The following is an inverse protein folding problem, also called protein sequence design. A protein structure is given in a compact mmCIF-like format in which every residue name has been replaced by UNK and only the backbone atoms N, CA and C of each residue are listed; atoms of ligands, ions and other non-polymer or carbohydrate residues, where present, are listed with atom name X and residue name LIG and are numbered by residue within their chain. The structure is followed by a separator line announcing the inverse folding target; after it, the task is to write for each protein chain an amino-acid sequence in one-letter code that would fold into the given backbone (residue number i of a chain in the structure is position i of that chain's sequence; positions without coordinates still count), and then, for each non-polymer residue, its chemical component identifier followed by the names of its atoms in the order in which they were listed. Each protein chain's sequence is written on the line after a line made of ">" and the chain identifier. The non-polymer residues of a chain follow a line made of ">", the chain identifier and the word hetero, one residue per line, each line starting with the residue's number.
data_IF_865595390987
#
_entry.id   IF_865595390987
#
_cell.length_a   1.000
_cell.length_b   1.000
_cell.length_c   1.000
_cell.angle_alpha   90.00
_cell.angle_beta   90.00
_cell.angle_gamma   90.00
#
_symmetry.space_group_name_H-M   'P 1'
#
loop_
_entity.id
_entity.type
_entity.pdbx_description
1 polymer ?
#
# COMPACT_ATOMS: atom_id res chain seq x y z
N UNK A 1 10.75 15.21 -8.48
CA UNK A 1 10.06 14.92 -7.51
C UNK A 1 8.85 13.98 -7.88
N UNK A 2 8.73 13.14 -6.76
CA UNK A 2 8.02 12.13 -7.12
C UNK A 2 6.49 12.94 -7.32
N UNK A 3 5.60 12.44 -8.02
CA UNK A 3 4.08 12.78 -8.44
C UNK A 3 3.35 11.76 -8.00
N UNK A 4 2.22 12.08 -7.00
CA UNK A 4 0.88 10.95 -7.20
C UNK A 4 0.26 10.88 -8.31
N UNK A 5 -0.11 9.20 -8.24
CA UNK A 5 -0.51 8.50 -9.74
C UNK A 5 -2.14 9.15 -9.58
N UNK A 6 -2.28 8.78 -10.55
CA UNK A 6 -4.10 8.91 -10.71
C UNK A 6 -4.28 7.80 -10.20
N UNK A 7 -5.82 8.22 -9.32
CA UNK A 7 -6.73 7.06 -8.24
C UNK A 7 -7.15 6.01 -9.59
N UNK A 8 -7.03 4.55 -9.54
CA UNK A 8 -7.77 3.47 -10.41
C UNK A 8 -9.26 3.94 -9.88
N UNK A 9 -10.00 3.01 -10.76
CA UNK A 9 -11.51 2.91 -10.66
C UNK A 9 -11.65 2.12 -8.79
N UNK A 10 -10.89 1.28 -8.68
CA UNK A 10 -11.25 0.42 -7.32
C UNK A 10 -11.02 1.33 -6.29
N UNK A 11 -9.34 2.32 -6.09
CA UNK A 11 -9.22 2.94 -5.62
C UNK A 11 -10.21 4.15 -4.96
N UNK A 12 -11.31 4.79 -6.01
CA UNK A 12 -12.49 5.63 -5.85
C UNK A 12 -13.45 5.32 -5.30
N UNK A 13 -13.51 3.40 -5.61
CA UNK A 13 -14.76 2.96 -5.03
C UNK A 13 -14.34 2.62 -3.43
N UNK A 14 -13.07 2.09 -3.10
CA UNK A 14 -12.61 1.61 -1.36
C UNK A 14 -12.58 3.33 -0.68
N UNK A 15 -12.24 4.63 -1.35
CA UNK A 15 -12.12 5.63 -0.49
C UNK A 15 -13.82 6.11 -0.41
N UNK A 16 -14.82 5.38 -1.00
CA UNK A 16 -16.13 6.08 -1.13
C UNK A 16 -16.76 6.92 -1.73
N UNK A 17 -17.66 7.03 -2.79
CA UNK A 17 -18.04 7.95 -3.32
C UNK A 17 -19.20 8.90 -2.77
N UNK A 18 -19.32 9.17 -1.64
CA UNK A 18 -19.96 10.18 -1.12
C UNK A 18 -18.56 10.92 -0.09
N UNK A 19 -17.57 9.94 0.20
CA UNK A 19 -16.48 10.97 0.79
C UNK A 19 -15.46 11.77 0.16
N UNK A 20 -15.22 13.07 0.69
CA UNK A 20 -14.29 14.15 0.18
C UNK A 20 -13.01 13.60 -0.10
N UNK A 21 -12.41 12.32 0.15
CA UNK A 21 -11.33 11.81 -0.22
C UNK A 21 -10.22 11.55 -1.14
N UNK A 22 -11.36 11.67 -2.61
CA UNK A 22 -11.16 11.56 -4.03
C UNK A 22 -10.81 12.83 -4.16
N UNK A 23 -11.58 14.27 -3.81
CA UNK A 23 -11.19 15.61 -3.92
C UNK A 23 -10.30 16.04 -3.47
N UNK A 24 -10.02 14.88 -2.34
CA UNK A 24 -8.94 16.10 -1.60
C UNK A 24 -7.88 15.34 -2.30
N UNK A 25 -7.98 14.07 -2.64
CA UNK A 25 -6.59 13.63 -3.37
C UNK A 25 -5.88 14.30 -4.65
N UNK A 26 -7.03 14.20 -5.90
CA UNK A 26 -7.19 14.84 -6.71
C UNK A 26 -6.02 16.64 -6.54
N UNK A 27 -6.67 17.05 -5.17
CA UNK A 27 -6.19 18.32 -5.24
C UNK A 27 -4.58 17.97 -4.84
N UNK A 28 -4.33 16.95 -3.77
CA UNK A 28 -3.26 16.72 -4.16
C UNK A 28 -2.05 16.70 -4.72
N UNK A 29 -2.34 15.56 -5.80
CA UNK A 29 -1.87 15.33 -6.87
C UNK A 29 -1.51 16.75 -7.85
N UNK A 30 -2.39 17.47 -8.11
CA UNK A 30 -2.08 18.64 -8.66
C UNK A 30 -0.82 19.69 -7.87
N UNK A 31 -1.03 19.10 -6.19
CA UNK A 31 -0.35 19.99 -5.82
C UNK A 31 1.41 19.34 -6.03
N UNK A 32 1.51 17.92 -5.88
CA UNK A 32 2.52 17.55 -6.42
C UNK A 32 3.33 17.29 -7.60
N UNK A 33 2.70 17.84 -8.56
CA UNK A 33 3.40 18.42 -10.03
C UNK A 33 3.93 19.78 -9.79
N UNK A 34 3.87 20.86 -8.73
CA UNK A 34 4.49 21.96 -8.51
C UNK A 34 5.24 22.00 -7.23
N UNK A 35 5.01 21.20 -6.56
CA UNK A 35 5.78 21.03 -5.59
C UNK A 35 5.98 20.08 -4.56
N UNK A 36 6.85 19.76 -3.39
CA UNK A 36 6.94 18.72 -2.57
C UNK A 36 5.67 18.49 -1.65
N UNK A 37 5.26 17.23 -1.26
CA UNK A 37 4.14 16.94 -0.43
C UNK A 37 4.80 16.15 0.86
N UNK A 38 6.51 16.32 1.32
CA UNK A 38 7.02 16.25 2.58
C UNK A 38 6.70 17.42 3.60
N UNK A 39 6.00 16.79 4.77
CA UNK A 39 5.31 17.61 5.75
C UNK A 39 4.60 18.54 5.23
N UNK A 40 3.65 18.25 4.63
CA UNK A 40 2.75 19.41 3.76
C UNK A 40 1.61 18.48 4.82
N UNK A 41 0.90 19.67 5.54
CA UNK A 41 -0.01 19.37 6.52
C UNK A 41 -1.69 18.50 5.58
N UNK A 42 -1.91 19.33 4.66
CA UNK A 42 -2.76 18.57 3.70
C UNK A 42 -2.56 17.06 3.50
N UNK A 43 -1.83 16.91 2.85
CA UNK A 43 -1.21 15.26 2.87
C UNK A 43 -1.38 14.39 4.06
N UNK A 44 -0.72 14.82 4.85
CA UNK A 44 -0.75 14.55 6.20
C UNK A 44 -1.87 14.20 6.57
N UNK A 45 -2.75 15.08 6.55
CA UNK A 45 -4.50 14.64 7.18
C UNK A 45 -5.48 13.52 6.25
N UNK A 46 -4.70 13.64 4.78
CA UNK A 46 -5.59 12.74 4.53
C UNK A 46 -4.91 11.65 4.60
N UNK A 47 -4.00 10.82 4.53
CA UNK A 47 -3.34 9.70 4.75
C UNK A 47 -4.28 9.56 6.51
N UNK A 48 -4.44 10.12 7.41
CA UNK A 48 -5.15 10.04 8.54
C UNK A 48 -6.63 9.76 8.25
N UNK A 49 -7.11 10.52 7.66
CA UNK A 49 -8.48 10.52 7.19
C UNK A 49 -8.42 9.02 6.03
N UNK A 50 -7.83 8.69 5.27
CA UNK A 50 -7.71 7.15 4.79
C UNK A 50 -7.37 6.04 6.00
N UNK A 51 -6.69 6.44 6.66
CA UNK A 51 -6.75 5.55 7.90
C UNK A 51 -8.25 5.32 8.57
N UNK A 52 -8.74 6.51 8.90
CA UNK A 52 -9.80 6.61 9.89
C UNK A 52 -11.28 5.33 8.66
N UNK A 53 -11.03 5.70 7.06
CA UNK A 53 -12.04 5.20 6.25
C UNK A 53 -11.80 3.63 6.37
N UNK A 54 -9.98 3.19 6.48
CA UNK A 54 -9.66 1.98 6.46
C UNK A 54 -10.11 1.17 7.90
N UNK A 55 -10.34 1.93 9.19
CA UNK A 55 -10.74 1.41 10.17
C UNK A 55 -12.34 1.26 9.94
N UNK A 56 -12.98 1.87 9.39
CA UNK A 56 -14.50 2.10 9.68
C UNK A 56 -14.57 0.82 8.37
N UNK A 57 -14.27 0.75 7.61
CA UNK A 57 -14.16 -0.53 6.39
C UNK A 57 -14.24 -1.92 7.70
N UNK A 58 -13.10 -2.04 8.01
CA UNK A 58 -12.76 -3.18 8.89
C UNK A 58 -14.01 -3.35 10.22
N UNK A 59 -14.35 -2.71 10.90
CA UNK A 59 -15.06 -2.71 11.61
C UNK A 59 -16.79 -3.25 11.02
N UNK A 60 -16.63 -3.23 10.21
CA UNK A 60 -17.93 -3.73 9.35
C UNK A 60 -17.72 -5.18 9.46
N UNK A 61 -19.20 -5.97 9.36
CA UNK A 61 -19.74 -7.22 9.43
C UNK A 61 -20.40 -7.62 8.72
N UNK A 62 -20.01 -7.77 7.26
CA UNK A 62 -20.92 -8.33 6.09
C UNK A 62 -21.48 -9.93 6.45
N UNK A 63 -22.62 -9.98 5.79
CA UNK A 63 -23.46 -11.06 6.39
C UNK A 63 -23.00 -11.52 4.88
N UNK A 64 -22.59 -12.12 3.82
CA UNK A 64 -22.38 -12.21 2.46
C UNK A 64 -20.77 -12.30 2.44
N UNK A 65 -20.51 -14.21 1.75
CA UNK A 65 -18.86 -14.06 1.47
C UNK A 65 -18.64 -12.88 0.05
N UNK A 66 -19.60 -12.68 -1.04
CA UNK A 66 -19.50 -11.28 -1.70
C UNK A 66 -19.05 -10.11 -1.10
N UNK A 67 -19.53 -10.03 -0.22
CA UNK A 67 -19.37 -8.27 0.40
C UNK A 67 -18.21 -8.71 1.29
N UNK A 68 -17.59 -9.87 1.79
CA UNK A 68 -16.71 -9.97 2.71
C UNK A 68 -15.45 -10.05 1.68
N UNK A 69 -15.32 -9.99 0.48
CA UNK A 69 -14.28 -10.23 -0.38
C UNK A 69 -14.10 -8.97 -1.24
N UNK A 70 -15.09 -8.59 -0.83
CA UNK A 70 -14.91 -6.89 -1.39
C UNK A 70 -14.46 -6.27 -0.31
N UNK A 71 -15.27 -5.93 1.29
CA UNK A 71 -14.30 -5.76 2.16
C UNK A 71 -12.88 -5.86 2.31
N UNK A 72 -12.38 -7.14 1.92
CA UNK A 72 -11.17 -7.58 2.40
C UNK A 72 -10.16 -6.47 1.04
N UNK A 73 -10.64 -7.22 -0.17
CA UNK A 73 -10.09 -6.34 -1.57
C UNK A 73 -10.12 -4.44 -1.28
N UNK A 74 -10.96 -3.89 -0.56
CA UNK A 74 -11.34 -2.35 -0.08
C UNK A 74 -10.03 -2.44 0.81
N UNK A 75 -9.58 -3.20 2.01
CA UNK A 75 -8.93 -2.87 3.10
C UNK A 75 -7.46 -3.39 2.46
N UNK A 76 -7.29 -4.17 1.86
CA UNK A 76 -6.09 -4.15 0.74
C UNK A 76 -5.47 -2.92 0.02
N UNK A 77 -6.26 -2.68 -0.99
CA UNK A 77 -6.31 -1.00 -1.18
C UNK A 77 -5.51 0.12 -0.78
N UNK A 78 -6.71 0.34 0.42
CA UNK A 78 -6.02 1.55 1.20
C UNK A 78 -4.95 0.97 1.89
N UNK A 79 -5.36 0.17 2.52
CA UNK A 79 -3.62 0.29 2.86
C UNK A 79 -2.64 0.17 2.24
N UNK A 80 -2.55 -0.42 0.90
CA UNK A 80 -1.36 0.02 0.08
C UNK A 80 -1.27 1.71 -0.05
N UNK A 81 -2.10 2.29 0.03
CA UNK A 81 -2.05 3.44 -0.82
C UNK A 81 -1.41 4.30 0.46
N UNK A 82 -2.33 4.30 2.03
CA UNK A 82 -2.22 4.55 3.10
C UNK A 82 0.02 4.49 3.02
N UNK A 83 -0.04 3.38 2.61
CA UNK A 83 1.85 3.57 2.40
C UNK A 83 2.45 4.44 1.47
N UNK A 84 2.15 3.90 0.22
CA UNK A 84 2.47 5.03 -0.79
C UNK A 84 2.34 6.80 -0.45
N UNK A 85 1.05 6.92 -0.14
CA UNK A 85 1.01 8.48 -0.27
C UNK A 85 1.77 8.91 1.05
N UNK A 86 1.70 8.14 2.16
CA UNK A 86 2.04 8.15 3.88
C UNK A 86 4.12 8.59 3.30
N UNK A 87 4.73 7.88 3.14
CA UNK A 87 6.35 7.88 2.49
C UNK A 87 6.62 9.17 2.05
N UNK A 88 5.30 10.24 0.71
CA UNK A 88 5.54 11.75 0.46
C UNK A 88 5.19 12.22 1.06
N UNK A 89 4.29 11.93 2.47
CA UNK A 89 3.86 12.88 3.38
C UNK A 89 4.71 13.26 4.41
N UNK A 90 5.43 12.26 4.86
CA UNK A 90 5.95 12.41 5.89
C UNK A 90 8.01 12.08 6.28
N UNK A 91 8.35 13.39 6.67
CA UNK A 91 9.80 13.31 6.39
C UNK A 91 10.27 12.17 7.61
N UNK A 92 9.79 11.96 8.55
CA UNK A 92 9.98 11.06 9.47
C UNK A 92 9.37 9.63 9.40
N UNK A 93 11.08 8.52 9.40
CA UNK A 93 10.19 7.56 9.37
C UNK A 93 8.94 6.82 10.60
N UNK A 94 9.67 7.13 11.72
CA UNK A 94 8.63 6.78 13.17
C UNK A 94 7.29 7.23 13.08
N UNK A 95 7.03 8.40 11.96
CA UNK A 95 5.40 8.72 11.97
C UNK A 95 4.91 7.85 11.09
N UNK A 96 5.59 7.55 9.93
CA UNK A 96 5.55 6.44 8.56
C UNK A 96 5.26 5.67 9.57
N UNK A 97 5.64 4.87 10.43
CA UNK A 97 5.96 3.45 10.92
C UNK A 97 4.52 3.65 11.77
N UNK A 98 4.40 4.59 12.80
CA UNK A 98 2.79 4.82 13.19
C UNK A 98 1.75 4.49 12.80
N UNK A 99 1.42 5.37 11.48
CA UNK A 99 0.33 5.03 10.19
C UNK A 99 0.07 3.63 9.56
N UNK A 100 1.32 3.37 9.48
CA UNK A 100 1.45 1.89 8.65
C UNK A 100 1.01 0.64 9.69
N UNK A 101 1.12 0.88 10.95
CA UNK A 101 0.71 -0.03 11.84
C UNK A 101 -0.78 0.43 12.08
N UNK A 102 -1.20 1.36 12.23
CA UNK A 102 -2.72 1.47 11.87
C UNK A 102 -3.66 0.75 10.91
N UNK A 103 -3.14 0.41 9.86
CA UNK A 103 -3.57 -0.45 8.94
C UNK A 103 -3.16 -1.51 8.76
N UNK A 104 -2.42 -2.18 10.02
CA UNK A 104 -2.25 -3.42 10.03
C UNK A 104 -0.74 -4.32 9.19
N UNK A 105 0.33 -3.41 8.93
CA UNK A 105 1.23 -3.80 8.52
C UNK A 105 1.92 -4.56 9.46
N UNK A 106 2.62 -5.42 8.82
CA UNK A 106 3.47 -6.00 9.79
C UNK A 106 4.51 -5.68 10.07
N UNK A 107 5.31 -5.79 11.49
CA UNK A 107 6.67 -5.33 11.92
C UNK A 107 7.89 -4.80 10.41
N UNK A 108 8.24 -6.53 10.25
CA UNK A 108 8.89 -6.81 9.17
C UNK A 108 8.68 -5.60 8.21
N UNK A 109 7.46 -5.14 7.73
CA UNK A 109 7.43 -4.31 6.10
C UNK A 109 7.16 -2.94 6.72
N UNK A 110 6.85 -2.96 8.15
CA UNK A 110 7.44 -1.42 8.45
C UNK A 110 8.63 -1.16 8.59
N UNK A 111 9.70 -1.77 9.13
CA UNK A 111 11.05 -2.40 9.27
C UNK A 111 11.73 -1.85 7.74
N UNK A 112 11.23 -2.69 7.17
CA UNK A 112 11.71 -2.33 5.57
C UNK A 112 11.72 -1.10 5.25
N UNK A 113 9.86 -0.53 4.99
CA UNK A 113 10.06 0.75 4.41
C UNK A 113 10.41 1.53 5.18
N UNK A 114 10.74 2.28 6.60
CA UNK A 114 11.33 2.61 7.55
C UNK A 114 12.80 2.95 6.80
N UNK A 115 13.19 1.67 7.32
CA UNK A 115 15.25 1.43 6.66
C UNK A 115 15.16 2.23 5.37
N UNK A 116 14.13 2.08 4.17
CA UNK A 116 14.47 2.37 3.20
C UNK A 116 14.09 3.93 3.09
N UNK A 117 13.66 4.43 3.60
CA UNK A 117 13.54 6.51 4.36
C UNK A 117 14.84 6.86 4.87
N UNK A 118 15.36 5.70 5.68
CA UNK A 118 16.96 6.61 5.98
C UNK A 118 17.83 6.11 4.97
N UNK A 119 17.93 5.58 4.49
CA UNK A 119 18.85 5.06 2.93
C UNK A 119 19.20 6.61 2.26
N UNK A 120 20.98 6.80 2.82
CA UNK A 120 21.00 8.04 2.15
C UNK A 120 21.31 7.67 0.67
N UNK A 121 20.77 8.52 -0.35
CA UNK A 121 20.76 8.40 -1.80
C UNK A 121 19.70 7.29 -2.50
N UNK A 122 18.70 6.78 -2.34
CA UNK A 122 17.59 6.83 -2.32
C UNK A 122 16.39 7.67 -2.36
N UNK A 123 16.25 8.08 -4.09
CA UNK A 123 15.54 9.49 -4.24
C UNK A 123 13.86 8.17 -3.85
N UNK A 124 12.99 9.23 -4.19
CA UNK A 124 11.59 9.16 -3.85
C UNK A 124 10.62 8.16 -4.74
N UNK A 125 11.38 7.83 -6.04
CA UNK A 125 10.86 6.94 -6.52
C UNK A 125 11.12 5.64 -6.74
N UNK A 126 12.42 5.42 -6.36
CA UNK A 126 12.91 3.59 -5.71
C UNK A 126 12.36 3.70 -4.07
N UNK A 127 12.06 4.96 -3.18
CA UNK A 127 11.29 4.53 -2.61
C UNK A 127 9.93 4.12 -2.66
N UNK A 128 9.32 4.90 -3.63
CA UNK A 128 7.86 4.44 -4.07
C UNK A 128 7.92 3.14 -4.20
N UNK A 129 9.02 2.52 -5.33
CA UNK A 129 9.24 1.35 -6.07
C UNK A 129 9.46 0.23 -4.78
N UNK A 130 10.28 0.06 -3.86
CA UNK A 130 10.59 -0.29 -2.66
C UNK A 130 9.06 -0.97 -1.67
N UNK A 131 7.99 0.41 -1.73
CA UNK A 131 6.76 0.46 -0.91
C UNK A 131 5.94 -0.53 -1.48
N UNK A 132 6.05 -0.31 -3.15
CA UNK A 132 4.92 -0.94 -4.10
C UNK A 132 5.67 -2.68 -3.40
N UNK A 133 7.37 -2.89 -3.69
CA UNK A 133 7.39 -4.45 -3.73
C UNK A 133 7.26 -5.21 -2.12
N UNK A 134 7.09 -4.40 -0.71
CA UNK A 134 7.07 -4.45 0.10
C UNK A 134 5.38 -4.92 0.60
N UNK A 135 4.78 -4.02 -0.28
CA UNK A 135 3.05 -4.16 0.09
C UNK A 135 2.48 -5.36 -0.27
N UNK A 136 3.20 -5.23 -1.80
CA UNK A 136 2.72 -6.71 -3.02
C UNK A 136 2.99 -8.16 -2.34
N UNK A 137 4.30 -8.10 -1.34
CA UNK A 137 4.66 -9.12 -1.06
C UNK A 137 3.44 -9.78 -0.03
N UNK A 138 3.35 -8.41 1.01
CA UNK A 138 2.82 -8.64 2.35
C UNK A 138 1.16 -9.30 1.77
N UNK A 139 0.91 -8.03 0.48
CA UNK A 139 -0.90 -8.67 0.08
C UNK A 139 -0.68 -10.22 -0.46
N UNK A 140 -0.14 -10.10 -1.17
CA UNK A 140 0.06 -12.12 -1.99
C UNK A 140 0.24 -13.07 -0.97
N UNK A 141 0.86 -12.92 0.78
CA UNK A 141 0.90 -13.73 1.09
C UNK A 141 -1.08 -14.12 2.11
N UNK A 142 -1.63 -13.06 1.33
CA UNK A 142 -2.86 -12.94 2.00
C UNK A 142 -3.83 -13.66 1.22
N UNK A 143 -3.42 -14.02 -0.13
CA UNK A 143 -4.42 -14.49 -0.99
C UNK A 143 -3.57 -15.66 -1.85
N UNK A 144 -2.99 -16.25 -1.59
CA UNK A 144 -2.59 -17.81 -1.67
C UNK A 144 -1.94 -18.48 -1.47
N UNK A 145 -3.12 -19.43 -1.33
CA UNK A 145 -2.63 -21.22 -0.83
C UNK A 145 -2.28 -21.92 -2.59
N UNK A 146 -1.02 -22.51 -2.40
CA UNK A 146 -0.34 -22.86 -3.70
C UNK A 146 0.49 -22.53 -4.64
N UNK A 147 1.41 -22.25 -4.97
CA UNK A 147 2.30 -23.83 -5.34
C UNK A 147 3.44 -23.25 -5.12
N UNK A 148 4.48 -23.73 -4.32
CA UNK A 148 5.79 -24.25 -4.57
C UNK A 148 6.04 -25.45 -5.72
N UNK A 149 6.18 -24.70 -7.21
CA UNK A 149 6.34 -25.78 -7.96
C UNK A 149 7.88 -25.34 -8.09
N UNK A 150 8.49 -26.35 -7.54
CA UNK A 150 10.00 -27.04 -7.44
C UNK A 150 9.93 -27.88 -8.94
N UNK A 151 10.72 -27.73 -10.05
CA UNK A 151 10.79 -28.52 -11.00
C UNK A 151 11.84 -29.43 -10.27
N UNK A 152 11.28 -30.84 -9.94
CA UNK A 152 11.62 -32.08 -9.46
C UNK A 152 11.93 -32.80 -11.06
N UNK A 153 13.12 -32.36 -11.59
CA UNK A 153 13.88 -33.25 -12.37
C UNK A 153 14.33 -34.49 -11.67
N UNK A 154 13.91 -35.30 -11.59
CA UNK A 154 13.69 -36.71 -11.47
C UNK A 154 13.35 -37.52 -12.93
N UNK A 155 14.43 -38.31 -13.27
CA UNK A 155 14.04 -39.36 -14.01
C UNK A 155 15.28 -38.79 -15.81
N UNK A 156 15.75 -39.75 -16.51
CA UNK A 156 15.84 -41.30 -16.41
C UNK A 156 17.33 -42.19 -16.55
N UNK A 157 17.84 -42.94 -16.25
CA UNK A 157 18.93 -43.52 -16.55
C UNK A 157 18.65 -44.52 -17.84
N UNK A 158 18.66 -44.65 -19.02
CA UNK A 158 19.32 -45.89 -19.53
C UNK A 158 20.25 -45.34 -20.76
N UNK A 159 20.93 -46.34 -21.14
CA UNK A 159 22.10 -46.54 -22.13
C UNK A 159 21.28 -47.02 -23.38
N UNK A 160 22.26 -47.32 -25.00
CA UNK A 160 22.32 -47.73 -25.90
C UNK A 160 22.14 -46.98 -26.58
N UNK A 161 23.88 -46.96 -27.56
CA UNK A 161 24.37 -47.72 -28.41
C UNK A 161 25.84 -47.68 -28.67
#
# INVERSE_FOLDING_TARGET
>A
MPTLNPLTPEMNDALGKMSTLVPQYNSLAEKSKSESLRDNQDAMQYVDSVIKRYKSIKATSPTTVDLQSKKESFLSLLKQHVAEVGVMSFSKPGDVASRLNEVDFSAESIDQITKGMEQAGLNDDDLATLVTSVVTSETSLLSGSHHHGHPSAYGHFHGHR
#
